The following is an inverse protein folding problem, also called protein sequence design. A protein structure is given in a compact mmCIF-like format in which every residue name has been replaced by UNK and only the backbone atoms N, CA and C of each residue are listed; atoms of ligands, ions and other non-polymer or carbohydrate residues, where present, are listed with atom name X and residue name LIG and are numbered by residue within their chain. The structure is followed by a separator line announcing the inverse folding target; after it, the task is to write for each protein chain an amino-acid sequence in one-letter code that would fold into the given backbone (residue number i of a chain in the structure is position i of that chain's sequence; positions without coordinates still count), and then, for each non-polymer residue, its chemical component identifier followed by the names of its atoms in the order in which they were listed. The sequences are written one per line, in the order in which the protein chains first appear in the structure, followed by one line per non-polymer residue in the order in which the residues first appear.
data_IF_919254593429
#
_entry.id   IF_919254593429
#
_cell.length_a   1.000
_cell.length_b   1.000
_cell.length_c   1.000
_cell.angle_alpha   90.00
_cell.angle_beta   90.00
_cell.angle_gamma   90.00
#
_symmetry.space_group_name_H-M   'P 1'
#
loop_
_entity.id
_entity.type
_entity.pdbx_description
1 polymer ?
#
# COMPACT_ATOMS: atom_id res chain seq x y z
N UNK A 1 -2.39 -22.68 3.53
CA UNK A 1 -1.53 -21.69 3.95
C UNK A 1 -1.06 -21.62 5.55
N UNK A 2 -0.03 -21.24 5.76
CA UNK A 2 0.53 -21.11 7.12
C UNK A 2 0.28 -20.18 7.91
N UNK A 3 0.12 -18.85 6.92
CA UNK A 3 -0.31 -17.56 7.84
C UNK A 3 -1.50 -17.63 8.82
N UNK A 4 -2.70 -18.69 8.26
CA UNK A 4 -3.74 -18.48 8.98
C UNK A 4 -3.53 -19.54 10.11
N UNK A 5 -2.93 -20.79 9.90
CA UNK A 5 -2.58 -21.38 11.62
C UNK A 5 -1.69 -20.46 11.92
N UNK A 6 -1.49 -19.70 12.11
CA UNK A 6 -0.83 -18.78 13.49
C UNK A 6 -1.29 -18.41 13.84
N UNK A 7 -2.19 -16.95 12.81
CA UNK A 7 -3.17 -16.79 13.36
C UNK A 7 -4.46 -16.69 14.65
N UNK A 8 -4.91 -18.39 13.90
CA UNK A 8 -5.90 -19.57 14.64
C UNK A 8 -4.81 -19.77 15.71
N UNK A 9 -3.86 -19.72 15.94
CA UNK A 9 -2.94 -20.19 17.17
C UNK A 9 -2.48 -19.54 18.21
N UNK A 10 -2.76 -17.96 17.52
CA UNK A 10 -2.08 -16.76 18.39
C UNK A 10 -2.33 -16.93 19.78
N UNK A 11 -2.10 -16.94 20.79
CA UNK A 11 -2.08 -16.43 22.34
C UNK A 11 -2.95 -15.39 22.26
N UNK A 12 -3.83 -14.93 22.96
CA UNK A 12 -4.76 -14.01 23.23
C UNK A 12 -4.38 -12.80 23.55
N UNK A 13 -3.51 -13.28 25.09
CA UNK A 13 -2.59 -12.70 25.96
C UNK A 13 -1.13 -11.73 25.58
N UNK A 14 -0.37 -12.91 24.73
CA UNK A 14 0.23 -12.19 23.76
C UNK A 14 -0.34 -11.23 22.94
N UNK A 15 -1.13 -11.32 21.97
CA UNK A 15 -1.63 -10.29 20.87
C UNK A 15 -1.98 -9.02 21.69
N UNK A 16 -2.64 -9.28 22.82
CA UNK A 16 -2.81 -7.86 23.75
C UNK A 16 -1.74 -7.18 24.11
N UNK A 17 -0.57 -8.25 24.98
CA UNK A 17 0.46 -7.42 25.12
C UNK A 17 1.49 -7.06 23.88
N UNK A 18 1.73 -7.78 22.89
CA UNK A 18 2.42 -6.80 21.97
C UNK A 18 1.64 -5.47 21.27
N UNK A 19 0.27 -5.90 21.18
CA UNK A 19 0.03 -4.39 20.93
C UNK A 19 -0.48 -3.22 21.67
N UNK A 20 -0.67 -3.62 23.06
CA UNK A 20 -0.44 -2.77 23.89
C UNK A 20 1.39 -2.07 23.64
N UNK A 21 2.45 -2.82 23.64
CA UNK A 21 3.40 -2.26 23.39
C UNK A 21 4.03 -1.58 22.11
N UNK A 22 3.01 -2.17 21.60
CA UNK A 22 3.24 -1.35 20.03
C UNK A 22 2.53 0.30 19.94
N UNK A 23 1.50 0.46 20.64
CA UNK A 23 0.62 1.65 20.52
C UNK A 23 1.23 2.57 21.29
N UNK A 24 1.49 1.82 22.18
CA UNK A 24 3.04 2.81 23.59
C UNK A 24 4.01 3.52 22.95
N UNK A 25 5.11 2.95 22.31
CA UNK A 25 5.73 3.11 21.44
C UNK A 25 5.51 4.02 20.27
N UNK A 26 4.87 4.78 20.11
CA UNK A 26 4.75 5.95 18.98
C UNK A 26 4.53 6.93 19.74
N UNK A 27 5.24 7.68 18.95
CA UNK A 27 5.69 7.81 17.57
C UNK A 27 6.73 7.24 17.17
N UNK A 28 7.52 6.74 17.89
CA UNK A 28 8.81 5.64 17.07
C UNK A 28 7.77 4.41 16.85
N UNK A 29 8.20 4.66 15.64
CA UNK A 29 7.39 3.78 14.23
C UNK A 29 8.51 2.41 14.47
N UNK A 30 9.53 2.47 14.55
CA UNK A 30 10.82 1.27 14.42
C UNK A 30 10.59 -0.13 16.34
N UNK A 31 10.14 0.92 16.99
CA UNK A 31 10.01 0.03 18.05
C UNK A 31 8.57 -0.64 18.15
N UNK A 32 7.34 0.34 17.84
CA UNK A 32 6.17 0.16 17.53
C UNK A 32 6.09 -1.33 16.46
N UNK A 33 6.95 -0.98 15.36
CA UNK A 33 6.65 -2.72 14.71
C UNK A 33 7.39 -3.53 14.88
N UNK A 34 8.48 -3.41 15.65
CA UNK A 34 9.03 -4.53 16.21
C UNK A 34 8.29 -5.20 17.53
N UNK A 35 7.50 -4.64 18.25
CA UNK A 35 6.80 -4.82 19.53
C UNK A 35 5.58 -5.64 18.59
N UNK A 36 4.84 -5.60 17.37
CA UNK A 36 4.13 -6.35 16.79
C UNK A 36 4.79 -7.50 16.16
N UNK A 37 6.32 -7.41 15.82
CA UNK A 37 6.64 -9.07 14.88
C UNK A 37 7.23 -9.40 15.80
N UNK A 38 7.28 -9.72 16.90
CA UNK A 38 7.05 -10.70 18.00
C UNK A 38 6.20 -11.79 17.57
N UNK A 39 4.90 -11.53 17.05
CA UNK A 39 3.98 -12.02 17.29
C UNK A 39 3.99 -13.43 15.74
N UNK A 40 4.09 -14.63 15.80
CA UNK A 40 4.07 -15.14 14.46
C UNK A 40 3.16 -15.18 13.58
N UNK A 41 4.51 -14.67 12.14
CA UNK A 41 3.21 -14.52 10.89
C UNK A 41 3.13 -13.07 10.87
N UNK A 42 3.21 -12.20 11.92
CA UNK A 42 3.63 -10.80 11.95
C UNK A 42 4.82 -10.29 11.41
N UNK A 43 5.01 -9.86 10.24
CA UNK A 43 6.20 -9.11 9.37
C UNK A 43 5.78 -7.33 9.66
N UNK A 44 7.08 -6.60 9.16
CA UNK A 44 6.47 -5.18 9.02
C UNK A 44 5.75 -4.89 8.08
N UNK A 45 5.46 -5.40 7.33
CA UNK A 45 4.16 -5.42 6.25
C UNK A 45 2.63 -5.55 6.89
N UNK A 46 2.38 -6.50 7.71
CA UNK A 46 1.26 -6.82 8.53
C UNK A 46 1.02 -5.78 9.82
N UNK A 47 2.60 -5.48 10.25
CA UNK A 47 2.63 -4.52 11.73
C UNK A 47 1.92 -3.42 10.88
N UNK A 48 2.59 -3.07 9.87
CA UNK A 48 2.16 -1.46 9.55
C UNK A 48 0.66 -1.09 9.05
N UNK A 49 -0.15 -2.52 8.63
CA UNK A 49 -1.68 -2.51 8.45
C UNK A 49 -2.15 -2.24 9.57
N UNK A 50 -2.02 -2.75 10.88
CA UNK A 50 -2.23 -2.61 12.39
C UNK A 50 -2.26 -0.97 12.89
N UNK A 51 -0.88 -0.59 12.70
CA UNK A 51 -0.25 0.92 12.77
C UNK A 51 -1.14 1.98 12.06
N UNK A 52 -1.48 1.52 10.99
CA UNK A 52 -2.43 2.36 10.33
C UNK A 52 -3.84 2.89 10.95
N UNK A 53 -4.49 1.44 10.88
CA UNK A 53 -5.64 1.78 11.63
C UNK A 53 -5.43 2.02 12.94
N UNK A 54 -4.56 2.00 13.41
CA UNK A 54 -4.45 2.55 14.69
C UNK A 54 -4.00 4.32 15.33
N UNK A 55 -3.33 4.97 14.32
CA UNK A 55 -2.62 6.14 14.25
C UNK A 55 -1.91 6.45 12.68
N UNK A 56 -3.16 7.06 12.17
CA UNK A 56 -3.20 6.77 11.12
C UNK A 56 -2.24 8.47 10.28
N UNK A 57 -2.02 9.27 11.26
CA UNK A 57 -1.36 10.17 11.55
C UNK A 57 0.22 10.49 11.70
N UNK A 58 0.56 9.28 12.13
CA UNK A 58 2.20 8.26 12.50
C UNK A 58 2.45 7.81 11.12
N UNK A 59 2.11 6.31 11.41
CA UNK A 59 2.30 5.13 10.86
C UNK A 59 1.53 5.04 8.76
N UNK A 60 1.74 4.85 8.11
CA UNK A 60 1.42 4.60 6.79
C UNK A 60 1.57 2.56 6.43
N UNK A 61 0.35 2.60 5.54
CA UNK A 61 0.00 1.28 5.49
C UNK A 61 1.52 0.98 4.35
N UNK A 62 2.14 -0.25 4.88
CA UNK A 62 3.23 -0.45 3.57
C UNK A 62 2.87 -1.36 2.57
N UNK A 63 2.00 -0.73 1.45
CA UNK A 63 1.10 -1.38 0.44
C UNK A 63 2.13 -1.43 -0.78
N UNK A 64 2.46 -2.61 -1.37
CA UNK A 64 3.71 -2.52 -3.04
C UNK A 64 3.15 -1.38 -3.86
N UNK A 65 2.35 -1.20 -4.06
CA UNK A 65 2.11 0.27 -5.01
C UNK A 65 2.29 1.22 -4.27
N UNK A 66 1.94 2.05 -2.89
CA UNK A 66 2.86 2.79 -2.29
C UNK A 66 3.95 3.21 -2.67
N UNK A 67 4.49 1.64 -1.99
CA UNK A 67 5.93 1.81 -1.95
C UNK A 67 6.68 1.79 -3.20
N UNK A 68 6.23 1.25 -4.16
CA UNK A 68 6.52 1.37 -5.89
C UNK A 68 6.58 3.24 -5.61
N UNK A 69 5.48 3.52 -5.91
CA UNK A 69 5.35 4.84 -6.12
C UNK A 69 6.36 5.88 -5.25
N UNK A 70 6.11 5.42 -4.01
CA UNK A 70 6.96 6.69 -2.91
C UNK A 70 8.69 6.40 -3.32
N UNK A 71 8.77 5.07 -3.16
CA UNK A 71 10.79 4.59 -3.27
C UNK A 71 11.16 4.28 -4.30
N UNK A 72 10.11 3.87 -5.40
CA UNK A 72 10.39 3.20 -6.72
C UNK A 72 11.47 1.43 -6.52
N UNK A 73 11.11 0.97 -5.12
CA UNK A 73 11.32 -0.05 -4.97
C UNK A 73 9.98 -1.11 -4.57
N UNK A 74 9.53 -2.45 -4.72
CA UNK A 74 8.51 -3.03 -3.91
C UNK A 74 8.73 -3.89 -3.76
N UNK A 75 7.81 -5.19 -3.15
CA UNK A 75 8.62 -6.25 -2.26
C UNK A 75 9.46 -6.44 -1.00
N UNK A 76 10.13 -5.10 -1.34
CA UNK A 76 11.37 -5.60 0.06
C UNK A 76 10.18 -4.97 1.42
N UNK A 77 10.04 -6.26 1.99
CA UNK A 77 9.73 -6.09 3.62
C UNK A 77 9.92 -5.86 4.43
N UNK A 78 11.38 -4.98 4.43
CA UNK A 78 12.33 -5.27 5.56
C UNK A 78 12.00 -4.19 6.59
N UNK A 79 12.31 -4.24 7.78
CA UNK A 79 11.76 -2.75 8.51
C UNK A 79 12.19 -1.43 8.47
N UNK A 80 13.55 -1.44 7.81
CA UNK A 80 14.83 -0.66 7.09
C UNK A 80 13.92 0.12 6.32
N UNK A 81 12.97 -0.75 5.26
CA UNK A 81 12.49 -0.29 3.72
C UNK A 81 11.37 0.66 4.50
N UNK A 82 10.67 -0.16 5.62
CA UNK A 82 9.27 0.50 5.80
C UNK A 82 9.91 2.21 6.59
N UNK A 83 10.49 2.03 7.35
CA UNK A 83 10.85 3.40 7.98
C UNK A 83 11.31 4.55 6.79
N UNK A 84 12.40 4.08 5.46
CA UNK A 84 12.33 4.80 4.94
C UNK A 84 10.79 5.42 3.88
N UNK A 85 10.26 4.58 3.62
CA UNK A 85 8.88 5.20 3.38
C UNK A 85 7.99 5.92 4.15
N UNK A 86 8.04 5.47 5.61
CA UNK A 86 6.94 5.98 6.27
C UNK A 86 7.33 7.50 6.78
N UNK A 87 9.17 7.88 6.83
CA UNK A 87 9.52 9.07 6.59
C UNK A 87 9.25 9.87 5.73
N UNK A 88 9.26 9.42 4.40
CA UNK A 88 9.10 10.02 2.92
C UNK A 88 7.57 10.47 3.53
N UNK A 89 6.73 9.70 3.41
CA UNK A 89 5.11 10.04 3.46
C UNK A 89 4.73 11.15 4.39
N UNK A 90 5.39 10.77 5.63
CA UNK A 90 5.25 11.96 7.13
C UNK A 90 6.06 13.31 6.42
N UNK A 91 7.30 13.56 5.65
CA UNK A 91 7.79 14.84 5.21
C UNK A 91 6.52 15.55 4.08
N UNK A 92 5.96 14.19 3.13
CA UNK A 92 5.08 15.03 2.26
C UNK A 92 3.72 15.26 2.87
N UNK A 93 2.90 14.62 3.54
CA UNK A 93 2.25 15.71 4.62
C UNK A 93 2.25 16.41 5.03
N UNK A 94 3.45 16.39 5.73
CA UNK A 94 3.79 18.06 6.30
C UNK A 94 4.07 19.12 5.38
N UNK A 95 4.17 18.91 4.10
CA UNK A 95 4.63 19.58 3.33
C UNK A 95 3.21 19.92 2.02
N UNK A 96 2.42 19.55 1.94
CA UNK A 96 0.95 19.60 1.71
C UNK A 96 0.53 20.40 2.60
N UNK A 97 0.30 20.21 3.90
CA UNK A 97 -0.47 20.94 5.12
C UNK A 97 0.41 22.01 5.24
N UNK A 98 1.43 22.44 4.79
CA UNK A 98 2.11 23.80 5.07
C UNK A 98 1.74 24.81 3.89
N UNK A 99 1.35 23.79 2.87
CA UNK A 99 0.81 24.53 1.27
C UNK A 99 -1.20 24.83 1.77
N UNK A 100 -1.80 23.95 2.22
CA UNK A 100 -2.59 23.92 2.65
C UNK A 100 -3.16 25.36 3.74
N UNK A 101 -2.57 25.32 4.93
CA UNK A 101 -2.61 26.00 6.09
C UNK A 101 -3.03 27.46 5.74
N UNK A 102 -2.43 27.81 4.14
CA UNK A 102 -2.45 29.48 3.89
C UNK A 102 -3.58 29.70 2.57
N UNK A 103 -4.33 28.24 2.09
CA UNK A 103 -5.49 28.56 1.62
C UNK A 103 -7.16 28.22 1.81
N UNK A 104 -7.26 27.18 2.88
CA UNK A 104 -8.59 26.92 3.09
C UNK A 104 -8.92 27.13 4.80
N UNK A 105 -10.06 28.07 5.13
CA UNK A 105 -11.02 28.04 6.13
C UNK A 105 -12.32 27.02 5.98
N UNK A 106 -11.72 25.92 7.07
CA UNK A 106 -12.68 24.93 7.30
C UNK A 106 -12.00 23.50 7.57
N UNK A 107 -13.25 22.65 8.20
CA UNK A 107 -12.30 20.99 8.87
C UNK A 107 -12.11 20.07 8.36
N UNK A 108 -11.65 20.40 7.32
CA UNK A 108 -10.95 19.40 6.52
C UNK A 108 -9.46 19.26 7.05
N UNK A 109 -9.88 18.02 8.09
CA UNK A 109 -8.31 18.01 8.38
C UNK A 109 -7.00 17.84 8.04
N UNK A 110 -5.83 17.73 8.47
CA UNK A 110 -4.57 17.58 7.54
C UNK A 110 -4.32 16.62 7.02
N UNK A 111 -3.58 16.52 6.36
CA UNK A 111 -3.22 15.30 5.86
C UNK A 111 -2.62 14.26 6.36
N UNK A 112 -2.75 13.37 6.28
CA UNK A 112 -2.21 12.07 7.15
C UNK A 112 -1.11 11.33 6.13
N UNK A 113 -0.18 10.62 7.00
CA UNK A 113 0.69 9.46 6.12
C UNK A 113 0.08 8.27 5.42
N UNK A 114 -0.93 8.22 6.20
CA UNK A 114 -2.24 7.27 5.66
C UNK A 114 -2.94 8.24 4.44
N UNK A 115 -3.45 9.32 4.80
CA UNK A 115 -3.98 9.89 3.34
C UNK A 115 -3.08 9.83 2.04
N UNK A 116 -2.01 9.93 2.41
CA UNK A 116 -0.59 10.30 1.25
C UNK A 116 -0.13 8.82 0.63
N UNK A 117 -0.25 7.22 1.55
CA UNK A 117 -0.51 6.37 1.42
C UNK A 117 -1.09 5.83 0.58
N UNK A 118 -2.71 6.33 0.91
CA UNK A 118 -4.13 5.47 0.15
C UNK A 118 -3.97 6.22 -1.29
N UNK A 119 -3.78 7.64 -1.49
CA UNK A 119 -3.54 8.72 -2.81
C UNK A 119 -2.55 8.08 -3.29
N UNK A 120 -1.48 7.29 -3.39
CA UNK A 120 0.00 7.17 -4.42
C UNK A 120 -1.09 5.77 -4.85
N UNK A 121 -1.10 4.83 -3.30
CA UNK A 121 -2.22 3.48 -4.18
C UNK A 121 -3.28 3.32 -5.33
N UNK A 122 -4.08 4.57 -4.77
CA UNK A 122 -5.44 4.43 -5.82
C UNK A 122 -5.02 4.70 -6.49
N UNK A 123 -3.80 5.62 -7.13
CA UNK A 123 -3.39 6.42 -8.46
C UNK A 123 -2.81 5.39 -9.20
N UNK A 124 -1.89 4.23 -8.56
CA UNK A 124 -1.43 3.36 -8.89
C UNK A 124 -1.96 2.32 -9.46
N UNK A 125 -3.18 1.84 -9.05
CA UNK A 125 -4.18 0.81 -9.05
C UNK A 125 -5.05 1.78 -10.34
N UNK A 126 -5.31 3.11 -10.14
CA UNK A 126 -5.76 3.40 -11.59
C UNK A 126 -5.08 3.72 -12.75
N UNK A 127 -3.91 3.40 -12.88
CA UNK A 127 -2.93 3.32 -13.82
C UNK A 127 -2.82 2.04 -14.04
N UNK A 128 -2.79 1.25 -13.50
CA UNK A 128 -2.73 -0.52 -13.46
C UNK A 128 -3.91 -0.58 -14.42
N UNK A 129 -4.95 -0.20 -14.30
CA UNK A 129 -6.79 -0.40 -14.72
C UNK A 129 -6.58 0.37 -16.20
N UNK A 130 -6.14 1.48 -16.49
CA UNK A 130 -6.01 2.01 -17.88
C UNK A 130 -5.26 1.21 -18.22
N UNK A 131 -3.81 0.78 -18.17
CA UNK A 131 -2.75 -0.20 -19.02
C UNK A 131 -3.20 -1.21 -19.61
N UNK A 132 -4.57 -2.09 -18.43
CA UNK A 132 -5.02 -3.68 -19.04
C UNK A 132 -6.21 -3.34 -19.74
N UNK A 133 -6.68 -1.85 -19.90
CA UNK A 133 -8.21 -1.64 -21.12
C UNK A 133 -7.35 -1.28 -22.36
N UNK A 134 -5.94 -0.56 -22.09
CA UNK A 134 -5.21 -0.30 -23.70
C UNK A 134 -5.10 -1.66 -24.12
N UNK A 135 -4.29 -2.79 -23.64
CA UNK A 135 -4.03 -4.16 -23.76
C UNK A 135 -5.25 -4.85 -24.49
N UNK A 136 -5.84 -5.04 -23.64
CA UNK A 136 -7.46 -5.56 -24.14
C UNK A 136 -7.97 -5.33 -25.63
N UNK A 137 -7.83 -4.06 -25.93
CA UNK A 137 -8.37 -3.15 -27.42
C UNK A 137 -6.91 -3.18 -28.75
N UNK A 138 -6.10 -3.69 -28.20
CA UNK A 138 -4.69 -4.39 -29.05
C UNK A 138 -5.21 -5.54 -29.67
N UNK A 139 -5.68 -6.39 -29.14
CA UNK A 139 -6.28 -7.79 -29.38
C UNK A 139 -7.42 -7.83 -30.00
N UNK A 140 -8.68 -6.72 -30.89
CA UNK A 140 -9.02 -7.64 -31.74
C UNK A 140 -8.99 -6.35 -32.81
N UNK A 141 -7.64 -7.13 -33.59
CA UNK A 141 -7.25 -7.34 -34.85
C UNK A 141 -7.49 -8.56 -36.02
N UNK A 142 -8.45 -8.35 -36.90
CA UNK A 142 -9.68 -9.77 -37.15
C UNK A 142 -8.38 -10.28 -38.25
N UNK A 143 -8.13 -11.72 -38.23
CA UNK A 143 -7.58 -12.03 -39.25
C UNK A 143 -8.38 -12.17 -40.74
N UNK A 144 -7.53 -11.99 -41.63
CA UNK A 144 -8.29 -11.79 -42.53
C UNK A 144 -7.58 -13.32 -43.29
N UNK A 145 -8.68 -13.97 -43.47
CA UNK A 145 -8.69 -15.30 -43.84
C UNK A 145 -8.63 -15.32 -45.92
N UNK A 146 -7.54 -15.03 -46.34
CA UNK A 146 -7.18 -15.83 -47.66
C UNK A 146 -8.64 -16.86 -48.26
N UNK A 147 -9.58 -16.59 -49.27
CA UNK A 147 -10.25 -17.09 -49.66
C UNK A 147 -10.53 -16.82 -51.27
N UNK A 148 -9.06 -17.97 -51.77
CA UNK A 148 -9.42 -18.10 -53.26
C UNK A 148 -10.79 -18.45 -54.14
N UNK A 149 -11.99 -17.94 -54.55
CA UNK A 149 -12.92 -18.16 -55.47
C UNK A 149 -12.22 -18.91 -56.92
N UNK A 150 -12.34 -20.32 -57.08
CA UNK A 150 -12.28 -20.72 -58.15
C UNK A 150 -13.33 -20.02 -59.11
N UNK A 151 -13.02 -19.67 -60.47
CA UNK A 151 -13.92 -19.39 -61.51
C UNK A 151 -13.76 -20.48 -62.79
N UNK A 152 -14.32 -21.75 -62.88
CA UNK A 152 -14.41 -22.13 -63.87
C UNK A 152 -15.26 -21.47 -64.84
N UNK A 153 -14.89 -21.55 -66.32
CA UNK A 153 -15.19 -20.87 -67.45
C UNK A 153 -15.05 -21.73 -68.96
N UNK A 154 -16.59 -22.35 -68.97
CA UNK A 154 -16.54 -23.19 -70.18
C UNK A 154 -16.34 -22.46 -71.26
#
# INVERSE_FOLDING_TARGET
PRLLSFVSAADEEEVKGASHKAFAALPDVKEAVSALCVLKGVGPATASAVLAAYAPHIAPFMSDEAMLAALGSSQDYSLKQYLAFTHKLQNKAKELNAEVGSVMEGDNGLFTPSDIERALWSAAMGAKKLAHVSDSRGRTRPKESDRQSKRKKS
#
